data_IF_261106409207
#
_entry.id   IF_261106409207
#
_cell.length_a   1.000
_cell.length_b   1.000
_cell.length_c   1.000
_cell.angle_alpha   90.00
_cell.angle_beta   90.00
_cell.angle_gamma   90.00
#
_symmetry.space_group_name_H-M   'P 1'
#
loop_
_entity.id
_entity.type
_entity.pdbx_description
1 polymer ?
#
# COMPACT_ATOMS: atom_id res chain seq x y z
N UNK A 1 -39.75 6.36 -14.00
CA UNK A 1 -38.84 5.92 -14.76
C UNK A 1 -37.53 6.48 -15.40
N UNK A 2 -36.40 7.05 -15.64
CA UNK A 2 -35.63 7.80 -16.00
C UNK A 2 -35.19 9.18 -15.42
N UNK A 3 -34.56 9.54 -14.92
CA UNK A 3 -33.41 10.67 -15.25
C UNK A 3 -31.85 10.13 -15.18
N UNK A 4 -31.27 10.25 -15.82
CA UNK A 4 -29.64 9.94 -15.90
C UNK A 4 -28.52 11.54 -15.88
N UNK A 5 -28.10 10.96 -14.66
CA UNK A 5 -26.67 11.36 -14.87
C UNK A 5 -26.49 12.97 -15.51
N UNK A 6 -25.73 13.52 -14.86
CA UNK A 6 -25.25 15.08 -15.35
C UNK A 6 -25.45 16.70 -15.59
N UNK A 7 -25.92 16.80 -14.52
CA UNK A 7 -25.98 18.06 -14.68
C UNK A 7 -24.69 19.04 -13.35
N UNK A 8 -23.36 18.55 -12.92
CA UNK A 8 -23.01 19.38 -12.18
C UNK A 8 -22.89 19.99 -11.56
N UNK A 9 -22.80 19.27 -10.10
CA UNK A 9 -22.26 20.26 -9.04
C UNK A 9 -21.61 20.97 -8.61
N UNK A 10 -21.71 22.20 -8.92
CA UNK A 10 -20.72 23.43 -8.43
C UNK A 10 -20.13 23.05 -7.38
N UNK A 11 -19.00 22.76 -6.97
CA UNK A 11 -17.98 22.88 -6.05
C UNK A 11 -17.41 24.08 -6.74
N UNK A 12 -17.33 25.18 -6.05
CA UNK A 12 -16.45 26.47 -5.73
C UNK A 12 -15.62 26.63 -7.08
N UNK A 13 -16.60 27.65 -7.85
CA UNK A 13 -15.67 28.72 -8.87
C UNK A 13 -14.36 29.43 -8.33
N UNK A 14 -13.53 29.13 -9.56
CA UNK A 14 -12.45 30.48 -9.40
C UNK A 14 -11.73 30.07 -11.02
N UNK A 15 -11.73 31.13 -11.81
CA UNK A 15 -11.60 31.19 -13.79
C UNK A 15 -10.02 31.31 -13.34
N UNK A 16 -10.15 30.59 -14.99
CA UNK A 16 -8.55 31.23 -15.26
C UNK A 16 -6.86 31.20 -15.25
N UNK A 17 -6.61 31.07 -16.37
CA UNK A 17 -4.92 30.29 -16.88
C UNK A 17 -3.57 30.93 -16.51
N UNK A 18 -2.54 30.80 -16.18
CA UNK A 18 -1.40 31.55 -16.39
C UNK A 18 -1.01 32.00 -14.86
N UNK A 19 0.36 31.89 -14.23
CA UNK A 19 0.75 32.58 -13.37
C UNK A 19 0.80 30.93 -12.37
N UNK A 20 2.29 30.79 -12.05
CA UNK A 20 2.91 29.53 -10.92
C UNK A 20 2.00 29.97 -9.39
N UNK A 21 0.74 29.32 -9.05
CA UNK A 21 0.19 29.64 -7.71
C UNK A 21 0.19 28.56 -6.66
N UNK A 22 1.12 28.71 -5.52
CA UNK A 22 1.55 27.60 -4.45
C UNK A 22 0.21 28.10 -3.70
N UNK A 23 -1.02 27.88 -3.56
CA UNK A 23 -2.01 27.42 -2.67
C UNK A 23 -1.69 26.18 -1.75
N UNK A 24 -0.67 26.30 -0.74
CA UNK A 24 -0.40 24.93 0.44
C UNK A 24 -2.15 24.94 0.86
N UNK A 25 -2.71 23.75 0.71
CA UNK A 25 -4.00 22.99 1.28
C UNK A 25 -4.63 22.71 0.66
N UNK A 26 -4.94 22.67 -0.69
CA UNK A 26 -5.79 22.65 -2.26
C UNK A 26 -5.35 21.35 -2.52
N UNK A 27 -6.02 20.08 -2.44
CA UNK A 27 -5.56 19.12 -2.66
C UNK A 27 -6.75 18.18 -3.92
N UNK A 28 -6.65 18.03 -5.39
CA UNK A 28 -7.04 17.41 -6.22
C UNK A 28 -7.41 16.16 -5.67
N UNK A 29 -8.57 15.51 -5.17
CA UNK A 29 -9.50 14.15 -5.13
C UNK A 29 -10.03 13.69 -6.07
N UNK A 30 -9.22 12.77 -6.92
CA UNK A 30 -9.42 12.04 -8.46
C UNK A 30 -10.61 11.03 -7.80
N UNK A 31 -11.41 10.80 -8.73
CA UNK A 31 -12.14 8.86 -8.84
C UNK A 31 -11.15 7.85 -8.24
N UNK A 32 -10.99 6.94 -8.10
CA UNK A 32 -10.64 5.64 -8.41
C UNK A 32 -11.48 4.16 -8.61
N UNK A 33 -12.25 4.54 -9.60
CA UNK A 33 -13.46 2.76 -9.49
C UNK A 33 -12.50 1.97 -9.70
N UNK A 34 -11.09 1.45 -10.30
CA UNK A 34 -10.62 0.32 -10.42
C UNK A 34 -10.10 0.27 -8.85
N UNK A 35 -9.80 1.00 -7.91
CA UNK A 35 -9.72 0.51 -6.30
C UNK A 35 -10.75 1.07 -5.14
N UNK A 36 -12.02 0.50 -5.58
CA UNK A 36 -12.90 1.14 -4.83
C UNK A 36 -12.97 1.42 -3.44
N UNK A 37 -12.38 -0.15 -2.52
CA UNK A 37 -11.80 -0.18 -1.62
C UNK A 37 -10.87 1.24 -1.05
N UNK A 38 -10.02 1.90 -1.84
CA UNK A 38 -9.14 2.76 -1.53
C UNK A 38 -9.54 4.39 -2.70
N UNK A 39 -11.11 4.25 -3.09
CA UNK A 39 -11.37 5.30 -3.80
C UNK A 39 -11.51 6.61 -2.74
N UNK A 40 -10.68 7.20 -1.93
CA UNK A 40 -10.86 8.34 -1.35
C UNK A 40 -11.77 9.35 -2.20
N UNK A 41 -12.49 9.75 -3.07
CA UNK A 41 -13.34 10.61 -3.71
C UNK A 41 -14.84 10.10 -3.66
N UNK A 42 -14.74 8.72 -3.38
CA UNK A 42 -16.42 7.95 -3.50
C UNK A 42 -16.45 7.95 -2.11
N UNK A 43 -15.49 7.52 -1.23
CA UNK A 43 -15.74 7.71 0.20
C UNK A 43 -15.92 8.97 1.22
N UNK A 44 -15.23 9.54 0.75
CA UNK A 44 -15.68 10.92 0.86
C UNK A 44 -16.81 11.77 0.69
N UNK A 45 -17.33 11.16 -0.58
CA UNK A 45 -18.48 11.86 -0.70
C UNK A 45 -20.25 10.57 0.09
N UNK A 46 -19.48 9.36 0.46
CA UNK A 46 -20.35 9.05 1.06
C UNK A 46 -20.43 9.69 2.82
N UNK A 47 -19.06 9.71 3.23
CA UNK A 47 -19.06 10.73 4.77
C UNK A 47 -19.68 11.86 4.33
N UNK A 48 -19.53 13.02 3.82
CA UNK A 48 -19.88 14.16 3.56
C UNK A 48 -21.63 13.88 3.40
N UNK A 49 -22.12 13.24 2.47
CA UNK A 49 -23.54 12.74 2.89
C UNK A 49 -24.01 12.27 3.92
N UNK A 50 -23.64 10.83 4.66
CA UNK A 50 -23.79 10.65 5.98
C UNK A 50 -23.83 12.15 6.84
N UNK A 51 -23.21 12.45 7.10
CA UNK A 51 -22.72 13.81 7.99
C UNK A 51 -24.01 14.83 7.89
N UNK A 52 -24.10 15.30 6.84
CA UNK A 52 -25.11 15.80 6.35
C UNK A 52 -26.50 15.49 6.46
N UNK A 53 -27.07 14.20 5.96
CA UNK A 53 -28.55 13.63 6.68
C UNK A 53 -28.11 13.39 8.00
N UNK A 54 -27.19 12.88 8.68
CA UNK A 54 -27.58 11.90 9.99
C UNK A 54 -27.51 12.66 10.79
N UNK A 55 -26.50 14.01 11.04
CA UNK A 55 -25.70 14.12 11.76
C UNK A 55 -26.64 16.10 11.82
N UNK A 56 -26.33 16.68 10.90
CA UNK A 56 -26.71 18.03 10.55
C UNK A 56 -28.49 18.26 9.94
N UNK A 57 -29.17 17.31 9.63
CA UNK A 57 -29.91 17.68 8.61
C UNK A 57 -30.21 18.89 7.74
N UNK A 58 -29.43 19.24 7.19
CA UNK A 58 -28.64 19.87 6.39
C UNK A 58 -27.47 20.12 5.43
N UNK A 59 -27.81 20.14 3.96
CA UNK A 59 -26.47 20.81 3.63
C UNK A 59 -24.75 21.15 4.37
N UNK A 60 -24.26 20.97 4.20
CA UNK A 60 -22.88 21.33 4.95
C UNK A 60 -22.29 22.89 4.42
N UNK A 61 -22.56 23.76 5.07
CA UNK A 61 -21.30 24.99 4.97
C UNK A 61 -20.33 25.07 4.57
N UNK A 62 -20.29 26.59 3.86
CA UNK A 62 -18.32 26.44 3.91
C UNK A 62 -17.53 26.67 4.90
N UNK A 63 -18.00 27.05 5.72
CA UNK A 63 -17.09 27.67 7.42
C UNK A 63 -17.11 25.83 7.76
N UNK A 64 -18.14 24.87 7.57
CA UNK A 64 -18.26 23.84 8.43
C UNK A 64 -16.58 22.95 7.96
N UNK A 65 -16.08 22.26 8.88
CA UNK A 65 -14.65 20.99 8.59
C UNK A 65 -15.60 20.11 8.04
N UNK A 66 -15.29 19.11 6.72
CA UNK A 66 -15.32 17.77 6.30
C UNK A 66 -15.13 16.67 7.23
N UNK A 67 -14.10 16.76 8.27
CA UNK A 67 -14.21 16.31 9.36
C UNK A 67 -14.17 16.82 10.40
N UNK A 68 -15.62 16.80 10.72
CA UNK A 68 -15.57 18.08 11.70
C UNK A 68 -15.01 16.81 13.90
N UNK A 69 -15.32 17.88 14.77
CA UNK A 69 -15.25 17.20 15.72
C UNK A 69 -16.32 16.25 16.00
N UNK A 70 -15.83 15.06 17.18
CA UNK A 70 -17.34 14.54 17.64
C UNK A 70 -17.09 14.43 18.81
N UNK A 71 -18.06 14.86 19.76
CA UNK A 71 -18.34 14.82 20.97
C UNK A 71 -18.30 13.45 21.56
N UNK A 72 -17.91 13.04 22.97
CA UNK A 72 -18.21 11.36 23.12
C UNK A 72 -19.77 11.24 23.30
N UNK A 73 -20.91 11.79 22.61
CA UNK A 73 -21.91 11.34 23.03
C UNK A 73 -22.98 11.41 21.61
N UNK A 74 -21.53 10.90 20.60
CA UNK A 74 -21.59 11.33 18.84
C UNK A 74 -22.42 12.13 18.19
N UNK A 75 -22.39 13.63 19.32
CA UNK A 75 -22.58 14.91 18.72
C UNK A 75 -21.93 15.31 17.71
N UNK A 76 -22.27 15.84 16.35
CA UNK A 76 -20.90 16.08 15.56
C UNK A 76 -20.78 17.67 15.71
N UNK A 77 -19.99 18.44 15.93
CA UNK A 77 -19.43 20.05 15.74
C UNK A 77 -18.88 20.38 14.55
N UNK A 78 -20.30 21.23 13.41
CA UNK A 78 -19.56 21.53 12.51
C UNK A 78 -18.43 22.10 12.06
N UNK A 79 -18.75 22.99 13.15
CA UNK A 79 -17.47 24.18 13.18
C UNK A 79 -16.37 24.37 14.13
N UNK A 80 -15.84 22.64 14.59
CA UNK A 80 -14.53 22.74 15.35
C UNK A 80 -13.94 21.25 14.36
N UNK A 81 -12.47 21.45 14.29
CA UNK A 81 -12.15 20.66 13.97
C UNK A 81 -11.66 18.86 14.21
N UNK A 82 -11.66 18.00 13.63
CA UNK A 82 -11.65 16.48 14.18
C UNK A 82 -9.66 16.58 14.48
N UNK A 83 -9.82 16.34 16.32
CA UNK A 83 -8.70 16.34 16.67
C UNK A 83 -7.33 15.37 16.04
N UNK A 84 -6.19 15.35 16.28
CA UNK A 84 -5.04 14.28 16.34
C UNK A 84 -5.68 13.00 17.23
N UNK A 85 -5.88 13.09 18.16
CA UNK A 85 -6.02 12.07 19.83
C UNK A 85 -7.42 11.51 18.73
N UNK A 86 -8.55 12.04 18.67
CA UNK A 86 -9.46 11.43 17.96
C UNK A 86 -9.32 10.68 17.10
N UNK A 87 -8.56 10.94 15.82
CA UNK A 87 -8.06 10.48 14.70
C UNK A 87 -7.38 8.87 15.22
N UNK A 88 -5.98 9.39 16.04
CA UNK A 88 -5.55 8.04 16.33
C UNK A 88 -6.26 6.94 17.07
N UNK A 89 -7.47 7.67 17.98
CA UNK A 89 -8.38 6.10 18.79
C UNK A 89 -8.83 5.99 17.77
N UNK A 90 -9.65 6.27 16.83
CA UNK A 90 -10.49 5.75 15.90
C UNK A 90 -9.69 4.66 15.01
N UNK A 91 -8.17 5.23 14.38
CA UNK A 91 -7.36 4.45 13.87
C UNK A 91 -6.98 3.03 14.68
N UNK A 92 -6.63 3.11 16.04
CA UNK A 92 -6.57 1.99 16.64
C UNK A 92 -7.54 1.12 17.18
N UNK A 93 -9.25 1.38 17.30
CA UNK A 93 -10.26 0.67 17.26
C UNK A 93 -10.30 0.19 15.88
N UNK A 94 -10.42 0.53 14.54
CA UNK A 94 -10.13 0.61 13.22
C UNK A 94 -9.24 -1.22 12.95
N UNK A 95 -7.97 -0.88 13.56
CA UNK A 95 -6.83 -1.93 13.61
C UNK A 95 -7.19 -3.21 14.44
N UNK A 96 -7.73 -2.89 15.46
CA UNK A 96 -7.88 -3.92 16.45
C UNK A 96 -8.73 -4.75 15.67
N UNK A 97 -10.27 -4.01 15.13
CA UNK A 97 -11.18 -4.71 14.37
C UNK A 97 -11.02 -5.24 13.65
N UNK A 98 -10.01 -5.17 12.89
CA UNK A 98 -9.63 -5.96 11.62
C UNK A 98 -8.49 -6.55 12.12
N UNK A 99 -8.52 -7.07 13.37
CA UNK A 99 -7.04 -8.20 13.83
C UNK A 99 -5.58 -7.93 13.01
N UNK A 100 -5.37 -6.48 12.60
CA UNK A 100 -3.86 -6.34 12.47
C UNK A 100 -3.30 -5.82 13.58
N UNK A 101 -2.06 -6.78 13.92
CA UNK A 101 -1.39 -6.88 15.26
C UNK A 101 -0.44 -5.30 15.01
N UNK A 102 -0.22 -4.79 15.64
CA UNK A 102 1.06 -4.02 16.39
C UNK A 102 0.23 -2.18 16.67
N UNK A 103 1.13 -1.52 16.53
CA UNK A 103 0.42 -0.02 17.06
C UNK A 103 0.93 1.34 15.81
N UNK A 104 -0.30 1.38 15.06
CA UNK A 104 -0.20 2.19 13.81
C UNK A 104 -0.65 3.39 14.16
N UNK A 105 -0.07 4.30 13.62
CA UNK A 105 0.07 6.10 13.55
C UNK A 105 -0.37 6.81 12.46
N UNK A 106 -0.77 7.36 11.64
CA UNK A 106 -1.74 8.97 10.78
C UNK A 106 -0.15 8.69 9.78
N UNK A 107 1.03 8.72 10.86
CA UNK A 107 2.74 8.67 10.15
C UNK A 107 2.99 7.32 8.99
N UNK A 108 2.38 5.93 9.98
CA UNK A 108 2.61 5.04 9.38
C UNK A 108 1.55 4.30 7.77
N UNK A 109 0.46 4.86 8.41
CA UNK A 109 -0.28 4.69 7.11
C UNK A 109 0.05 6.11 5.87
N UNK A 110 0.48 7.12 6.00
CA UNK A 110 0.97 8.23 4.96
C UNK A 110 2.50 7.40 4.52
N UNK A 111 3.14 6.84 5.15
CA UNK A 111 4.58 6.54 4.73
C UNK A 111 4.27 5.38 4.16
N UNK A 112 3.56 4.58 4.62
CA UNK A 112 2.85 2.82 3.83
C UNK A 112 2.50 3.59 2.75
N UNK A 113 1.70 4.36 2.82
CA UNK A 113 0.70 4.86 0.92
C UNK A 113 1.42 5.44 0.13
N UNK A 114 2.53 5.76 0.27
CA UNK A 114 3.90 6.38 -0.30
C UNK A 114 4.74 5.30 -0.76
N UNK A 115 5.20 4.10 0.12
CA UNK A 115 5.63 3.35 -0.37
C UNK A 115 5.20 2.31 -1.32
N UNK A 116 4.15 1.85 -1.18
CA UNK A 116 3.03 1.25 -1.80
C UNK A 116 2.66 1.52 -3.53
N UNK A 117 2.72 3.36 -3.52
CA UNK A 117 2.98 4.00 -4.96
C UNK A 117 4.06 3.81 -5.45
N UNK A 118 5.31 3.75 -4.78
CA UNK A 118 6.52 3.75 -5.26
C UNK A 118 6.91 1.84 -5.66
N UNK A 119 6.37 1.01 -4.81
CA UNK A 119 7.11 -0.10 -4.84
C UNK A 119 5.76 -0.72 -5.84
N UNK A 120 4.89 -1.27 -5.26
CA UNK A 120 3.55 -2.29 -5.31
C UNK A 120 3.11 -2.24 -6.62
N UNK A 121 2.18 -0.34 -6.68
CA UNK A 121 1.87 0.38 -7.88
C UNK A 121 2.51 0.20 -8.89
N UNK A 122 1.23 -0.59 -10.11
CA UNK A 122 1.72 -1.02 -11.61
C UNK A 122 2.51 0.29 -12.38
N UNK A 123 3.31 0.40 -13.03
CA UNK A 123 4.30 1.09 -13.25
C UNK A 123 4.10 1.85 -13.91
N UNK A 124 2.96 2.27 -14.47
CA UNK A 124 2.69 3.49 -14.95
C UNK A 124 1.65 4.07 -14.08
N UNK A 125 1.77 4.40 -12.90
CA UNK A 125 0.89 4.24 -11.94
C UNK A 125 1.59 4.93 -10.49
N UNK A 126 3.10 4.25 -10.73
CA UNK A 126 4.23 4.26 -10.01
C UNK A 126 4.49 5.93 -9.60
N UNK A 127 4.64 6.74 -8.09
CA UNK A 127 5.22 7.81 -8.06
C UNK A 127 6.24 7.88 -8.15
N UNK A 128 6.87 8.94 -8.71
CA UNK A 128 8.18 9.75 -9.19
C UNK A 128 8.68 10.02 -7.53
N UNK A 129 9.93 10.41 -7.74
CA UNK A 129 10.61 10.09 -5.76
C UNK A 129 10.31 11.58 -5.17
N UNK A 130 10.21 12.52 -6.07
CA UNK A 130 10.04 13.89 -5.66
C UNK A 130 7.99 14.03 -4.66
N UNK A 131 7.15 12.91 -5.70
CA UNK A 131 5.93 12.91 -5.05
C UNK A 131 5.63 12.01 -3.97
N UNK A 132 6.39 10.76 -3.52
CA UNK A 132 6.91 10.10 -2.38
C UNK A 132 7.29 10.67 -1.68
N UNK A 133 8.63 12.21 -1.67
CA UNK A 133 8.92 13.04 -0.91
C UNK A 133 7.75 13.61 -0.06
N UNK A 134 6.89 14.66 -0.93
CA UNK A 134 6.27 15.45 -0.57
C UNK A 134 4.91 14.53 0.18
N UNK A 135 4.46 13.35 -0.34
CA UNK A 135 3.50 12.83 0.41
C UNK A 135 4.16 12.01 1.84
N UNK A 136 4.94 11.49 1.93
CA UNK A 136 5.36 11.15 2.92
C UNK A 136 5.87 11.85 4.17
N UNK A 137 6.12 13.50 3.46
CA UNK A 137 6.35 14.27 4.90
C UNK A 137 7.77 14.28 5.36
N UNK A 138 8.49 14.20 4.03
CA UNK A 138 10.19 14.39 4.22
C UNK A 138 10.41 15.53 4.17
N UNK A 139 11.73 16.13 5.13
CA UNK A 139 11.77 17.37 5.23
C UNK A 139 12.42 18.26 3.90
N UNK A 140 12.41 19.43 3.56
CA UNK A 140 13.40 20.44 2.69
C UNK A 140 14.73 20.51 2.68
N UNK A 141 15.62 19.19 2.41
CA UNK A 141 16.69 19.15 3.43
C UNK A 141 17.08 17.45 3.72
N UNK A 142 16.14 16.57 3.97
CA UNK A 142 16.37 15.10 3.92
C UNK A 142 17.42 15.04 2.89
N UNK A 143 18.63 13.86 2.83
CA UNK A 143 19.10 13.52 1.60
C UNK A 143 18.29 12.49 1.44
N UNK A 144 18.46 12.68 0.00
CA UNK A 144 18.02 11.97 -1.18
C UNK A 144 18.00 10.08 -1.10
N UNK A 145 19.36 10.01 -0.49
CA UNK A 145 19.82 8.51 -0.07
C UNK A 145 19.71 8.33 1.06
N UNK A 146 18.72 9.09 2.07
CA UNK A 146 17.78 8.71 3.44
C UNK A 146 16.78 7.79 3.02
N UNK A 147 16.15 8.45 2.08
CA UNK A 147 14.53 8.25 1.61
C UNK A 147 15.02 6.71 1.10
N UNK A 148 16.09 6.89 -0.07
CA UNK A 148 16.10 5.43 -1.04
C UNK A 148 16.17 4.48 0.25
N UNK A 149 17.60 4.77 1.02
CA UNK A 149 17.73 3.65 1.84
C UNK A 149 16.55 3.20 2.96
N UNK A 150 15.71 3.79 3.67
CA UNK A 150 14.34 3.68 3.96
C UNK A 150 13.42 2.55 2.88
N UNK A 151 13.66 2.90 1.40
CA UNK A 151 12.51 2.61 0.72
C UNK A 151 13.43 1.26 0.14
N UNK A 152 14.83 0.79 0.36
CA UNK A 152 15.27 -0.15 0.06
C UNK A 152 15.24 -1.19 1.17
N UNK A 153 15.54 -0.75 2.16
CA UNK A 153 15.62 -1.81 3.61
C UNK A 153 14.40 -2.59 3.80
N UNK A 154 13.10 -1.72 3.16
CA UNK A 154 12.06 -2.23 3.57
C UNK A 154 11.59 -3.28 2.39
N UNK A 155 11.92 -2.97 1.05
CA UNK A 155 12.12 -3.48 0.11
C UNK A 155 13.00 -5.06 0.40
N UNK A 156 13.92 -4.74 1.10
CA UNK A 156 15.17 -5.82 1.25
C UNK A 156 14.79 -6.93 2.79
N UNK A 157 13.85 -5.71 3.68
CA UNK A 157 12.90 -6.89 4.19
C UNK A 157 12.00 -7.56 4.08
N UNK A 158 11.28 -7.17 2.64
CA UNK A 158 9.99 -8.21 2.42
C UNK A 158 11.24 -9.41 1.18
N UNK A 159 12.12 -9.27 0.44
CA UNK A 159 12.71 -10.12 0.01
C UNK A 159 13.34 -10.98 0.79
N UNK A 160 13.62 -11.00 1.81
CA UNK A 160 14.74 -11.43 3.15
C UNK A 160 13.94 -12.06 4.09
N UNK A 161 12.67 -12.02 3.54
CA UNK A 161 11.61 -13.28 4.42
C UNK A 161 11.77 -14.66 3.91
N UNK A 162 12.78 -15.16 4.55
CA UNK A 162 13.21 -16.16 4.04
C UNK A 162 12.60 -17.41 4.66
N UNK A 163 11.11 -17.40 5.39
CA UNK A 163 10.16 -18.02 5.99
C UNK A 163 9.66 -19.36 4.62
N UNK A 164 10.10 -18.80 3.31
CA UNK A 164 9.78 -19.65 2.23
C UNK A 164 10.92 -20.56 2.07
N UNK A 165 12.34 -20.00 2.44
CA UNK A 165 13.21 -20.45 1.65
C UNK A 165 13.26 -22.39 1.91
N UNK A 166 12.53 -23.26 3.33
CA UNK A 166 13.18 -24.59 3.29
C UNK A 166 11.48 -25.37 2.43
N UNK A 167 10.63 -24.05 1.96
CA UNK A 167 9.40 -25.16 0.94
C UNK A 167 9.95 -25.43 -0.02
N UNK A 168 9.60 -27.05 -0.12
CA UNK A 168 10.36 -27.64 -1.31
C UNK A 168 9.40 -27.72 -2.37
N UNK A 169 8.29 -26.78 -2.32
CA UNK A 169 7.26 -26.53 -4.00
C UNK A 169 8.06 -24.86 -4.49
N UNK A 170 8.27 -24.71 -5.31
CA UNK A 170 8.68 -23.36 -5.78
C UNK A 170 6.95 -22.76 -5.78
N UNK A 171 7.46 -21.63 -5.18
CA UNK A 171 5.92 -20.46 -5.15
C UNK A 171 6.01 -20.53 -6.96
N UNK A 172 5.27 -20.31 -7.88
CA UNK A 172 5.35 -20.06 -8.75
C UNK A 172 5.13 -18.23 -9.16
N UNK A 173 4.73 -17.53 -7.74
CA UNK A 173 4.39 -16.09 -7.99
C UNK A 173 5.67 -15.19 -7.00
N UNK A 174 7.05 -15.70 -6.80
CA UNK A 174 8.27 -14.99 -6.10
C UNK A 174 8.74 -13.85 -7.44
N UNK A 175 7.99 -12.67 -7.24
CA UNK A 175 9.05 -11.87 -7.90
C UNK A 175 10.44 -11.14 -7.86
N UNK A 176 11.30 -12.24 -8.10
CA UNK A 176 12.46 -11.64 -8.48
C UNK A 176 12.65 -9.91 -8.59
N UNK A 177 13.32 -9.31 -8.02
CA UNK A 177 13.55 -7.93 -8.93
C UNK A 177 14.60 -8.36 -9.67
N UNK A 178 15.70 -9.29 -9.50
CA UNK A 178 16.88 -9.04 -10.07
C UNK A 178 16.97 -9.71 -11.71
N UNK A 179 15.69 -9.45 -12.63
CA UNK A 179 16.21 -9.49 -14.09
C UNK A 179 15.15 -10.57 -14.85
N UNK A 180 14.21 -11.25 -14.23
CA UNK A 180 13.58 -12.07 -15.67
C UNK A 180 12.24 -11.77 -15.57
N UNK A 181 12.07 -9.77 -15.89
CA UNK A 181 11.24 -9.10 -16.12
C UNK A 181 11.36 -9.41 -17.67
N UNK A 182 12.62 -9.74 -18.45
CA UNK A 182 13.23 -9.19 -19.45
C UNK A 182 12.33 -10.21 -20.81
N UNK A 183 11.16 -11.44 -19.90
CA UNK A 183 10.24 -12.29 -20.79
C UNK A 183 8.82 -11.23 -20.44
N UNK A 184 8.98 -10.42 -20.05
CA UNK A 184 7.20 -10.11 -20.24
C UNK A 184 7.13 -8.08 -20.25
N UNK A 185 8.15 -7.59 -20.54
CA UNK A 185 8.18 -6.13 -21.49
C UNK A 185 7.44 -6.20 -22.31
N UNK A 186 6.06 -5.55 -22.48
CA UNK A 186 5.44 -5.42 -23.67
C UNK A 186 6.22 -5.14 -24.67
N UNK A 187 5.98 -5.24 -25.94
CA UNK A 187 6.89 -5.60 -27.14
C UNK A 187 7.37 -4.29 -27.01
N UNK A 188 8.55 -3.71 -27.45
CA UNK A 188 8.92 -1.66 -27.91
C UNK A 188 8.05 -1.53 -28.37
N UNK A 189 8.02 -0.32 -29.06
CA UNK A 189 7.33 0.38 -30.21
C UNK A 189 7.42 -0.29 -31.54
N UNK A 190 9.34 -0.50 -31.29
CA UNK A 190 10.24 -0.55 -32.76
C UNK A 190 9.53 -2.08 -32.92
N UNK A 191 9.63 -3.29 -31.97
CA UNK A 191 9.11 -4.56 -32.25
C UNK A 191 7.62 -4.76 -32.71
N UNK A 192 6.97 -3.75 -31.84
CA UNK A 192 5.60 -4.16 -32.15
C UNK A 192 5.56 -3.16 -33.81
N UNK A 193 5.77 -2.22 -34.11
CA UNK A 193 5.69 -1.81 -35.62
C UNK A 193 6.60 -3.07 -36.59
N UNK A 194 7.89 -3.80 -35.94
CA UNK A 194 7.99 -4.61 -37.06
C UNK A 194 7.61 -5.69 -37.06
N UNK A 195 6.85 -6.42 -35.96
CA UNK A 195 5.29 -7.76 -36.34
C UNK A 195 4.66 -7.26 -36.89
N UNK A 196 3.96 -5.87 -36.75
CA UNK A 196 3.13 -5.18 -37.71
C UNK A 196 2.96 -5.78 -39.60
N UNK A 197 4.74 -4.90 -39.20
CA UNK A 197 4.95 -4.89 -40.69
C UNK A 197 5.05 -5.64 -41.65
N UNK A 198 5.79 -7.23 -40.44
CA UNK A 198 5.84 -8.48 -40.97
C UNK A 198 4.50 -9.29 -41.38
N UNK A 199 3.24 -8.76 -40.28
CA UNK A 199 2.15 -9.98 -40.39
C UNK A 199 1.66 -9.14 -41.76
N UNK A 200 1.60 -7.60 -41.90
CA UNK A 200 0.56 -7.23 -43.20
C UNK A 200 1.81 -7.55 -44.41
N UNK A 201 2.86 -8.09 -44.56
CA UNK A 201 3.69 -8.79 -45.61
C UNK A 201 3.48 -10.19 -45.85
N UNK A 202 3.09 -10.68 -45.04
CA UNK A 202 2.53 -12.13 -44.95
C UNK A 202 1.01 -11.85 -45.59
N UNK A 203 0.37 -11.34 -45.17
CA UNK A 203 -1.19 -11.33 -45.81
C UNK A 203 -1.21 -10.73 -47.00
N UNK A 204 -0.23 -9.72 -47.36
CA UNK A 204 -0.65 -9.15 -48.72
C UNK A 204 0.17 -10.60 -49.70
N UNK A 205 0.97 -11.16 -49.28
CA UNK A 205 1.68 -12.54 -49.48
C UNK A 205 0.43 -13.96 -49.89
N UNK A 206 -0.58 -14.05 -48.96
CA UNK A 206 -1.37 -14.68 -49.36
C UNK A 206 -2.02 -13.95 -50.21
N UNK A 207 -2.62 -13.50 -50.18
CA UNK A 207 -3.90 -12.69 -50.96
C UNK A 207 -3.01 -12.69 -52.42
N UNK A 208 -1.57 -12.56 -52.35
CA UNK A 208 -1.04 -12.47 -54.12
C UNK A 208 -1.26 -13.82 -54.86
N UNK A 209 -0.79 -15.29 -53.62
CA UNK A 209 -1.47 -16.07 -54.02
C UNK A 209 -2.30 -16.79 -54.40
N UNK A 210 -3.55 -16.29 -53.57
CA UNK A 210 -4.98 -16.52 -53.66
C UNK A 210 -5.40 -15.75 -55.10
N UNK A 211 -4.94 -15.03 -55.46
CA UNK A 211 -5.23 -14.17 -57.14
C UNK A 211 -4.79 -14.99 -57.99
N UNK A 212 -3.47 -15.60 -57.42
CA UNK A 212 -3.10 -16.51 -58.78
C UNK A 212 -3.80 -17.70 -58.80
N UNK A 213 -4.16 -18.31 -57.57
CA UNK A 213 -5.04 -19.47 -57.84
C UNK A 213 -6.42 -19.59 -58.70
N UNK A 214 -7.07 -18.55 -58.24
CA UNK A 214 -8.28 -17.85 -58.94
C UNK A 214 -7.54 -17.38 -60.86
N UNK A 215 -6.77 -17.22 -60.76
CA UNK A 215 -6.29 -17.03 -62.07
C UNK A 215 -5.92 -18.28 -62.53
N UNK A 216 -5.53 -19.33 -62.34
CA UNK A 216 -5.56 -20.90 -62.58
C UNK A 216 -6.95 -21.35 -62.64
N UNK A 217 -7.63 -21.24 -61.72
CA UNK A 217 -9.32 -22.04 -61.60
C UNK A 217 -9.65 -21.37 -63.23
N UNK A 218 -9.70 -19.67 -63.25
CA UNK A 218 -10.44 -19.20 -64.59
C UNK A 218 -9.78 -19.98 -65.85
N UNK A 219 -8.93 -20.05 -65.82
CA UNK A 219 -8.12 -20.35 -67.48
C UNK A 219 -8.56 -22.08 -67.50
N UNK A 220 -8.74 -22.83 -66.06
CA UNK A 220 -9.32 -24.53 -66.46
C UNK A 220 -10.75 -24.31 -66.62
N UNK A 221 -11.52 -23.40 -66.42
CA UNK A 221 -13.14 -23.06 -67.56
C UNK A 221 -13.04 -22.79 -68.11
N UNK A 222 -12.38 -22.26 -68.77
CA UNK A 222 -11.69 -21.69 -70.23
C UNK A 222 -11.42 -22.35 -70.91
N UNK A 223 -11.10 -23.22 -70.59
CA UNK A 223 -10.67 -24.77 -71.24
C UNK A 223 -11.57 -25.32 -71.35
N UNK A 224 -11.80 -25.65 -69.93
CA UNK A 224 -13.33 -26.80 -69.88
C UNK A 224 -14.43 -26.27 -71.23
N UNK A 225 -14.42 -25.11 -71.33
CA UNK A 225 -15.38 -24.53 -71.79
C UNK A 225 -15.44 -24.58 -73.09
N UNK A 226 -13.96 -24.42 -73.99
CA UNK A 226 -13.79 -24.67 -75.13
C UNK A 226 -13.84 -26.38 -75.50
N UNK A 227 -13.50 -27.40 -74.76
CA UNK A 227 -14.09 -28.61 -74.98
C UNK A 227 -15.21 -29.24 -74.95
N UNK A 228 -15.96 -28.34 -73.91
CA UNK A 228 -17.49 -28.54 -74.38
C UNK A 228 -18.08 -28.30 -75.55
N UNK A 229 -17.64 -26.96 -76.26
CA UNK A 229 -18.12 -26.56 -77.48
C UNK A 229 -17.58 -27.68 -78.19
N UNK A 230 -15.95 -27.45 -78.40
CA UNK A 230 -15.64 -29.00 -79.19
C UNK A 230 -16.30 -30.32 -79.43
N UNK A 231 -16.72 -30.55 -78.50
CA UNK A 231 -17.59 -32.19 -78.14
C UNK A 231 -19.03 -31.81 -79.04
N UNK A 232 -19.92 -30.73 -78.65
CA UNK A 232 -20.83 -30.28 -78.77
C UNK A 232 -21.28 -29.71 -80.43
N UNK A 233 -20.13 -29.33 -80.62
CA UNK A 233 -20.11 -29.05 -82.15
C UNK A 233 -19.71 -29.92 -83.22
N UNK A 234 -18.75 -31.11 -82.77
CA UNK A 234 -18.78 -32.71 -82.89
C UNK A 234 -19.81 -33.21 -83.74
N UNK A 235 -20.67 -32.86 -82.51
CA UNK A 235 -22.41 -33.66 -83.14
C UNK A 235 -23.12 -33.27 -83.62
N UNK A 236 -23.21 -32.21 -85.02
CA UNK A 236 -23.58 -31.90 -86.19
C UNK A 236 -22.88 -32.24 -87.31
N UNK A 237 -22.04 -33.08 -87.79
CA UNK A 237 -21.35 -33.84 -88.63
C UNK A 237 -22.14 -34.36 -89.66
N UNK A 238 -22.41 -34.23 -91.00
CA UNK A 238 -23.18 -34.87 -91.83
C UNK A 238 -22.87 -36.35 -92.20
N UNK A 239 -23.64 -37.26 -92.15
CA UNK A 239 -23.76 -38.56 -92.07
C UNK A 239 -22.86 -38.91 -93.76
N UNK A 240 -21.75 -39.51 -93.89
CA UNK A 240 -21.11 -40.13 -94.91
C UNK A 240 -22.25 -41.60 -95.25
N UNK A 241 -22.25 -41.72 -96.10
CA UNK A 241 -22.35 -43.25 -96.78
C UNK A 241 -21.41 -44.07 -97.35
N UNK A 242 -21.61 -45.32 -97.71
CA UNK A 242 -20.34 -46.12 -97.65
C UNK A 242 -19.93 -46.38 -99.37
N UNK A 243 -18.54 -46.41 -100.01
CA UNK A 243 -17.73 -47.00 -100.92
C UNK A 243 -16.74 -48.00 -100.72
N UNK A 244 -16.49 -48.95 -101.42
CA UNK A 244 -15.69 -50.43 -100.97
C UNK A 244 -14.09 -50.05 -101.38
N UNK A 245 -12.96 -50.38 -100.61
CA UNK A 245 -12.23 -51.21 -101.34
C UNK A 245 -10.87 -50.77 -100.84
N UNK A 246 -9.87 -51.78 -100.17
CA UNK A 246 -8.46 -51.98 -100.80
C UNK A 246 -7.49 -51.67 -99.37
N UNK A 247 -7.33 -52.98 -99.03
CA UNK A 247 -5.88 -52.98 -98.45
C UNK A 247 -4.60 -52.40 -99.13
N UNK A 248 -3.29 -52.43 -98.91
CA UNK A 248 -3.15 -53.11 -97.67
C UNK A 248 -1.73 -52.64 -96.81
N UNK A 249 -1.18 -52.82 -95.51
CA UNK A 249 -0.27 -53.13 -94.67
C UNK A 249 1.47 -52.06 -94.93
N UNK A 250 1.17 -51.87 -93.51
CA UNK A 250 2.30 -51.56 -93.03
C UNK A 250 2.69 -51.10 -91.30
N UNK A 251 3.37 -51.87 -90.63
CA UNK A 251 4.05 -51.69 -89.09
C UNK A 251 5.45 -50.47 -89.77
N UNK A 252 5.64 -49.50 -88.90
CA UNK A 252 6.51 -50.22 -87.38
C UNK A 252 6.65 -49.11 -85.79
N UNK A 253 6.46 -49.74 -85.06
CA UNK A 253 7.33 -49.84 -84.09
C UNK A 253 7.69 -48.98 -82.96
N UNK A 254 7.88 -49.14 -81.80
CA UNK A 254 8.12 -49.01 -80.51
C UNK A 254 8.83 -47.47 -80.19
N UNK A 255 9.29 -46.31 -79.77
CA UNK A 255 10.45 -45.92 -78.76
C UNK A 255 9.91 -45.76 -77.52
N UNK A 256 10.18 -46.29 -76.05
CA UNK A 256 10.32 -45.84 -75.02
C UNK A 256 10.89 -44.31 -74.68
N UNK A 257 10.76 -43.34 -73.51
CA UNK A 257 11.74 -43.26 -72.64
C UNK A 257 11.02 -42.45 -71.40
N UNK A 258 11.37 -43.48 -70.29
CA UNK A 258 11.66 -42.97 -68.70
C UNK A 258 12.04 -41.44 -68.54
N UNK A 259 11.98 -40.98 -67.67
CA UNK A 259 12.78 -40.46 -66.69
C UNK A 259 11.93 -40.17 -65.73
N UNK A 260 12.39 -41.10 -63.99
CA UNK A 260 12.70 -40.52 -63.10
C UNK A 260 12.92 -38.93 -62.80
N UNK A 261 12.34 -38.60 -61.33
CA UNK A 261 13.20 -37.90 -60.53
C UNK A 261 12.40 -37.87 -59.03
N UNK A 262 12.32 -38.53 -58.35
CA UNK A 262 12.85 -38.15 -56.79
C UNK A 262 11.35 -37.57 -56.04
N UNK A 263 10.55 -38.25 -54.79
CA UNK A 263 10.04 -37.90 -53.58
C UNK A 263 11.04 -36.68 -53.03
N UNK A 264 10.54 -35.87 -52.30
CA UNK A 264 10.33 -36.37 -50.80
C UNK A 264 9.00 -36.06 -49.85
N UNK A 265 8.72 -37.30 -49.66
CA UNK A 265 7.59 -37.53 -48.46
C UNK A 265 8.14 -36.33 -47.27
N UNK A 266 7.06 -35.14 -47.10
CA UNK A 266 6.83 -34.83 -45.22
C UNK A 266 5.60 -34.44 -44.73
N UNK A 267 5.95 -35.40 -43.41
CA UNK A 267 4.57 -36.12 -43.00
C UNK A 267 3.77 -34.53 -42.33
N UNK A 268 2.60 -34.51 -42.46
CA UNK A 268 1.83 -33.57 -41.68
C UNK A 268 1.66 -34.67 -40.12
N UNK A 269 1.78 -33.56 -38.99
CA UNK A 269 1.64 -33.59 -37.88
C UNK A 269 -0.39 -33.23 -37.31
N UNK A 270 -0.92 -34.03 -36.94
CA UNK A 270 -1.76 -34.27 -36.28
C UNK A 270 -2.31 -33.24 -35.04
N UNK A 271 -3.36 -32.19 -35.06
CA UNK A 271 -3.40 -31.43 -33.94
C UNK A 271 -4.21 -31.94 -33.44
N UNK A 272 -4.09 -31.72 -31.71
CA UNK A 272 -4.78 -32.35 -30.83
C UNK A 272 -5.96 -31.27 -30.10
N UNK A 273 -7.00 -31.89 -30.36
CA UNK A 273 -8.60 -31.47 -29.52
C UNK A 273 -8.76 -31.17 -28.47
N UNK A 274 -9.04 -29.52 -28.04
CA UNK A 274 -8.82 -28.87 -26.87
C UNK A 274 -10.23 -29.43 -26.47
N UNK A 275 -10.55 -30.55 -25.48
CA UNK A 275 -11.43 -30.93 -24.37
C UNK A 275 -11.61 -30.08 -23.35
N UNK A 276 -12.72 -29.50 -22.85
CA UNK A 276 -13.49 -28.70 -22.00
C UNK A 276 -13.38 -28.93 -20.56
N UNK A 277 -12.73 -28.27 -19.41
CA UNK A 277 -12.87 -28.58 -18.30
C UNK A 277 -14.72 -27.32 -17.72
N UNK A 278 -14.91 -27.97 -17.31
CA UNK A 278 -16.53 -27.02 -17.16
C UNK A 278 -16.39 -26.98 -15.49
N UNK A 279 -16.90 -26.39 -14.75
CA UNK A 279 -16.71 -25.27 -13.19
C UNK A 279 -17.34 -26.48 -12.05
N UNK A 280 -16.68 -26.94 -11.27
CA UNK A 280 -16.92 -27.48 -10.43
C UNK A 280 -17.47 -26.34 -8.92
N UNK A 281 -18.59 -26.49 -8.74
CA UNK A 281 -18.90 -25.28 -7.43
C UNK A 281 -18.40 -26.12 -6.10
N UNK A 282 -17.93 -24.90 -5.60
CA UNK A 282 -17.56 -25.47 -3.78
C UNK A 282 -18.30 -24.26 -3.26
N UNK A 283 -20.04 -25.31 -2.34
CA UNK A 283 -20.00 -24.72 -1.04
C UNK A 283 -19.34 -24.72 -0.07
N UNK A 284 -18.52 -24.08 0.94
CA UNK A 284 -18.52 -23.91 2.36
C UNK A 284 -19.95 -23.56 2.85
N UNK A 285 -20.37 -24.78 4.01
CA UNK A 285 -21.27 -24.94 5.02
C UNK A 285 -20.51 -25.24 6.12
N UNK A 286 -20.27 -24.55 6.73
CA UNK A 286 -19.97 -24.97 8.65
C UNK A 286 -20.99 -24.24 9.58
N UNK A 287 -21.87 -25.46 9.68
CA UNK A 287 -22.97 -25.28 10.69
C UNK A 287 -21.77 -25.09 12.19
N UNK A 288 -22.33 -24.49 13.16
CA UNK A 288 -21.99 -24.25 14.44
C UNK A 288 -22.61 -25.06 15.53
N UNK A 289 -21.92 -26.00 15.99
CA UNK A 289 -23.15 -26.78 17.43
C UNK A 289 -23.16 -26.06 18.70
N UNK A 290 -24.16 -25.91 18.97
CA UNK A 290 -24.11 -25.32 20.30
C UNK A 290 -24.19 -26.28 21.44
N UNK A 291 -23.42 -26.27 22.62
CA UNK A 291 -23.54 -26.72 23.80
C UNK A 291 -23.26 -25.59 24.88
N UNK A 292 -24.75 -26.56 25.40
CA UNK A 292 -25.09 -25.02 27.17
C UNK A 292 -24.24 -26.34 27.66
N UNK A 293 -23.67 -25.57 29.09
CA UNK A 293 -23.63 -26.03 30.35
C UNK A 293 -23.61 -24.33 31.22
N UNK A 294 -24.55 -25.07 32.30
CA UNK A 294 -25.00 -24.05 33.15
C UNK A 294 -24.46 -23.90 34.53
N UNK A 295 -24.64 -22.46 35.13
CA UNK A 295 -24.08 -22.06 36.00
C UNK A 295 -24.07 -22.84 37.48
N UNK A 296 -22.80 -22.35 38.07
CA UNK A 296 -22.61 -22.06 39.56
C UNK A 296 -21.40 -21.25 40.29
N UNK A 297 -21.74 -20.30 40.80
CA UNK A 297 -21.08 -19.67 41.82
C UNK A 297 -21.64 -20.45 43.58
N UNK A 298 -20.56 -20.68 44.61
CA UNK A 298 -20.51 -19.56 45.28
C UNK A 298 -19.12 -19.71 46.01
N UNK A 299 -18.75 -18.42 46.69
CA UNK A 299 -17.95 -18.59 47.78
C UNK A 299 -16.82 -18.09 47.89
N UNK A 300 -16.98 -17.11 48.93
CA UNK A 300 -15.66 -16.26 49.57
C UNK A 300 -14.72 -16.90 50.30
N UNK A 301 -13.64 -16.79 50.36
CA UNK A 301 -12.48 -16.89 51.24
C UNK A 301 -11.35 -16.03 51.34
N UNK A 302 -11.37 -14.92 52.07
CA UNK A 302 -10.13 -14.19 52.42
C UNK A 302 -8.72 -14.64 52.96
N UNK A 303 -7.77 -14.51 52.05
CA UNK A 303 -6.53 -15.52 52.08
C UNK A 303 -5.37 -14.37 51.86
N UNK A 304 -5.10 -13.63 53.03
CA UNK A 304 -3.96 -12.75 53.09
C UNK A 304 -2.32 -13.23 52.71
N UNK A 305 -2.20 -13.38 51.46
CA UNK A 305 -0.98 -13.59 50.91
C UNK A 305 -0.10 -12.51 50.97
N UNK A 306 1.26 -12.82 52.17
CA UNK A 306 2.40 -12.32 51.98
C UNK A 306 2.97 -12.73 50.81
N UNK A 307 3.32 -11.66 49.73
CA UNK A 307 4.09 -11.46 48.90
C UNK A 307 5.62 -11.88 48.81
N UNK A 308 6.06 -12.90 48.24
CA UNK A 308 7.37 -13.23 48.13
C UNK A 308 7.79 -12.15 47.71
N UNK A 309 9.31 -12.31 47.73
CA UNK A 309 10.24 -11.02 47.71
C UNK A 309 10.71 -10.86 45.82
N UNK A 310 10.30 -11.98 45.46
CA UNK A 310 10.87 -12.24 43.70
C UNK A 310 9.65 -11.74 42.93
N UNK A 311 8.14 -11.45 43.27
CA UNK A 311 7.16 -10.83 42.92
C UNK A 311 7.43 -10.05 42.08
N UNK A 312 8.01 -8.85 42.71
CA UNK A 312 8.18 -7.60 42.50
C UNK A 312 9.19 -7.46 41.41
N UNK A 313 10.16 -8.22 40.99
CA UNK A 313 10.71 -8.62 39.41
C UNK A 313 9.97 -8.07 38.61
N UNK A 314 8.40 -8.62 38.27
CA UNK A 314 7.69 -9.28 37.13
C UNK A 314 6.70 -7.90 36.67
N UNK A 315 7.11 -6.75 37.43
CA UNK A 315 6.18 -5.08 37.19
C UNK A 315 7.29 -4.36 36.42
N UNK A 316 6.75 -4.34 35.00
CA UNK A 316 6.79 -2.82 34.06
C UNK A 316 7.71 -2.12 34.50
N UNK A 317 8.83 -1.53 34.60
CA UNK A 317 9.24 0.11 35.41
C UNK A 317 8.59 0.78 35.24
N UNK A 318 7.44 1.68 35.81
CA UNK A 318 7.16 2.83 35.29
C UNK A 318 7.39 4.18 35.85
N UNK A 319 7.19 5.22 35.31
CA UNK A 319 8.19 6.68 35.43
C UNK A 319 6.16 7.21 35.63
N UNK A 320 5.86 7.83 36.56
CA UNK A 320 4.27 8.62 36.75
C UNK A 320 4.48 9.72 36.15
N UNK A 321 3.00 10.33 35.64
CA UNK A 321 3.51 11.72 35.33
C UNK A 321 2.84 12.25 36.73
N UNK A 322 3.95 13.81 36.37
CA UNK A 322 3.68 14.88 37.43
C UNK A 322 3.19 15.81 36.57
N UNK A 323 2.11 16.65 37.04
CA UNK A 323 1.43 16.45 38.16
C UNK A 323 0.14 14.98 38.07
N UNK A 324 0.28 13.91 38.76
CA UNK A 324 -0.96 12.60 38.31
C UNK A 324 -1.98 13.18 37.81
N UNK A 325 -2.10 12.26 36.91
CA UNK A 325 -3.79 12.53 36.32
C UNK A 325 -5.19 12.14 37.30
N UNK A 326 -4.90 11.78 38.44
CA UNK A 326 -6.22 10.67 39.37
C UNK A 326 -5.46 11.29 40.67
N UNK A 327 -5.05 12.03 41.33
CA UNK A 327 -5.22 12.82 42.63
C UNK A 327 -6.05 13.82 42.88
N UNK A 328 -7.01 13.29 44.09
CA UNK A 328 -8.05 14.17 44.33
C UNK A 328 -7.18 15.40 44.77
N UNK A 329 -6.06 15.58 45.51
CA UNK A 329 -5.61 16.98 45.50
C UNK A 329 -5.10 17.32 44.11
N UNK A 330 -5.28 18.40 44.17
CA UNK A 330 -5.20 19.66 42.78
C UNK A 330 -3.66 20.18 43.47
N UNK A 331 -3.04 19.43 43.21
CA UNK A 331 -1.24 20.19 43.65
C UNK A 331 -1.00 21.50 42.67
N UNK A 332 -0.83 22.27 43.50
CA UNK A 332 -0.25 23.64 42.54
C UNK A 332 0.57 23.25 41.41
N UNK A 333 0.61 23.71 40.19
CA UNK A 333 1.67 23.29 39.20
C UNK A 333 2.57 23.86 39.59
N UNK A 334 3.23 24.94 40.46
CA UNK A 334 4.45 25.79 41.07
C UNK A 334 4.98 24.80 41.54
N UNK A 335 4.67 23.81 42.29
CA UNK A 335 4.51 22.64 43.66
C UNK A 335 5.30 21.53 43.20
N UNK A 336 5.35 21.24 41.28
CA UNK A 336 5.24 20.12 40.66
C UNK A 336 6.73 18.92 40.47
N UNK A 337 7.83 20.01 41.00
CA UNK A 337 8.89 19.81 41.14
C UNK A 337 9.40 18.79 42.17
N UNK A 338 8.69 19.38 43.02
CA UNK A 338 8.98 19.29 44.70
C UNK A 338 8.65 16.94 44.14
N UNK A 339 7.59 16.98 43.84
CA UNK A 339 7.71 15.73 43.23
C UNK A 339 8.05 14.82 42.47
N UNK A 340 8.77 15.59 41.97
CA UNK A 340 10.18 14.94 40.72
C UNK A 340 11.03 14.93 41.61
N UNK A 341 11.19 15.48 43.06
CA UNK A 341 12.45 15.52 43.71
C UNK A 341 12.15 14.21 45.24
N UNK A 342 11.30 14.01 44.69
CA UNK A 342 10.63 12.88 45.68
C UNK A 342 10.43 11.37 45.18
N UNK A 343 10.60 11.64 44.05
CA UNK A 343 10.50 10.15 43.05
C UNK A 343 11.80 10.09 42.87
N UNK A 344 12.73 11.34 42.73
CA UNK A 344 14.02 10.81 42.06
C UNK A 344 14.70 10.10 43.51
N UNK A 345 14.44 10.76 44.80
CA UNK A 345 15.17 10.39 45.97
C UNK A 345 14.32 9.02 46.82
N UNK A 346 12.84 8.95 46.51
CA UNK A 346 12.26 8.25 47.98
C UNK A 346 11.56 7.32 46.89
N UNK A 347 11.30 7.39 45.67
CA UNK A 347 10.22 7.12 44.96
C UNK A 347 8.80 7.43 45.40
N UNK A 348 7.85 6.91 44.65
CA UNK A 348 6.45 6.54 45.23
C UNK A 348 5.28 5.09 45.22
N UNK A 349 5.93 5.09 45.89
CA UNK A 349 4.92 2.96 45.99
C UNK A 349 3.69 3.38 45.42
N UNK A 350 3.04 4.58 45.83
CA UNK A 350 1.33 4.73 45.93
C UNK A 350 1.06 4.39 44.55
N UNK A 351 2.29 5.15 43.36
CA UNK A 351 2.24 4.84 42.09
C UNK A 351 2.97 3.88 41.45
N UNK A 352 3.49 2.73 41.95
CA UNK A 352 4.04 1.83 41.31
C UNK A 352 5.98 2.23 41.27
N UNK A 353 5.94 3.34 41.70
CA UNK A 353 7.46 3.59 41.57
C UNK A 353 8.07 3.20 42.71
N UNK A 354 8.69 1.83 43.48
CA UNK A 354 8.85 1.32 44.40
C UNK A 354 10.12 1.73 44.65
N UNK A 355 11.08 1.51 43.70
CA UNK A 355 12.62 2.08 43.70
C UNK A 355 13.05 3.79 43.26
N UNK A 356 13.61 4.22 44.04
CA UNK A 356 14.06 5.78 43.77
C UNK A 356 14.60 5.43 42.05
N UNK A 357 14.79 6.90 41.52
CA UNK A 357 15.01 6.63 40.05
C UNK A 357 16.70 6.86 40.54
N UNK A 358 17.31 7.72 41.44
CA UNK A 358 18.43 7.72 41.25
C UNK A 358 19.16 6.22 41.88
N UNK A 359 18.29 5.29 41.84
CA UNK A 359 18.54 4.27 42.22
C UNK A 359 18.61 2.63 41.24
N UNK A 360 17.73 3.42 40.10
CA UNK A 360 17.32 2.62 38.47
C UNK A 360 18.31 2.06 37.84
N UNK A 361 18.84 0.59 37.92
CA UNK A 361 19.70 -0.08 36.76
C UNK A 361 19.30 0.59 35.30
N UNK A 362 20.99 0.67 34.77
CA UNK A 362 20.24 1.56 33.45
C UNK A 362 19.73 0.90 32.28
N UNK A 363 19.56 -0.35 32.69
CA UNK A 363 18.67 -1.14 31.56
C UNK A 363 17.22 -0.77 31.86
N UNK A 364 16.82 0.07 32.86
CA UNK A 364 15.26 0.04 32.98
C UNK A 364 14.59 1.62 32.28
N UNK A 365 15.91 1.90 31.41
CA UNK A 365 15.90 3.23 30.89
C UNK A 365 15.67 2.87 29.61
N UNK A 366 16.35 1.68 28.66
CA UNK A 366 16.76 1.56 27.39
C UNK A 366 16.04 0.17 27.06
N UNK A 367 16.43 -0.38 25.99
CA UNK A 367 15.70 -1.15 24.89
C UNK A 367 13.82 -1.13 25.19
N UNK A 368 13.21 -1.62 25.74
CA UNK A 368 11.83 -2.14 25.21
C UNK A 368 11.17 -1.03 26.46
N UNK A 369 11.87 -0.19 27.09
CA UNK A 369 11.29 0.99 28.06
C UNK A 369 12.13 2.43 27.64
N UNK A 370 12.55 2.40 26.42
CA UNK A 370 12.95 3.52 25.52
C UNK A 370 11.90 4.74 26.07
N UNK A 371 11.32 4.61 25.88
CA UNK A 371 10.13 5.56 26.11
C UNK A 371 9.97 6.62 27.95
N UNK A 372 10.70 5.47 28.74
CA UNK A 372 10.98 6.14 30.31
C UNK A 372 12.35 7.18 29.67
N UNK A 373 13.20 7.04 29.07
CA UNK A 373 14.36 7.69 29.25
C UNK A 373 14.17 8.76 29.13
N UNK A 374 13.12 9.95 28.46
CA UNK A 374 13.27 11.21 28.39
C UNK A 374 12.19 11.44 29.76
N UNK A 375 11.36 10.78 30.30
CA UNK A 375 11.03 11.14 32.18
C UNK A 375 11.97 11.07 32.76
N UNK A 376 13.07 10.23 32.58
CA UNK A 376 14.05 9.89 33.30
C UNK A 376 15.11 10.95 33.75
N UNK A 377 15.64 11.24 32.62
CA UNK A 377 16.46 12.49 32.07
C UNK A 377 15.98 13.91 32.56
N UNK A 378 14.33 13.66 32.42
CA UNK A 378 13.70 15.57 33.04
C UNK A 378 14.11 15.32 34.62
N UNK A 379 14.04 14.59 34.93
CA UNK A 379 13.43 13.97 36.59
C UNK A 379 15.01 14.06 36.92
N UNK A 380 15.89 13.22 36.51
CA UNK A 380 17.01 13.44 37.01
C UNK A 380 18.15 15.05 36.69
N UNK A 381 17.79 15.86 35.61
CA UNK A 381 17.95 17.19 35.32
C UNK A 381 17.79 18.32 37.00
N UNK A 382 16.06 18.17 37.33
CA UNK A 382 15.74 18.66 37.63
C UNK A 382 16.11 18.87 39.32
N UNK A 383 16.08 17.16 39.38
CA UNK A 383 16.49 16.85 40.93
C UNK A 383 17.94 17.02 41.40
N UNK A 384 19.07 16.61 40.42
CA UNK A 384 20.29 17.24 40.60
C UNK A 384 20.69 18.47 40.48
N UNK A 385 20.08 19.62 39.43
CA UNK A 385 19.49 21.26 40.01
C UNK A 385 19.50 21.54 41.24
N UNK A 386 18.71 20.66 41.59
CA UNK A 386 17.80 21.04 43.51
C UNK A 386 18.81 20.72 44.42
N UNK A 387 19.27 19.25 44.29
CA UNK A 387 20.31 18.79 45.48
C UNK A 387 21.47 19.35 45.23
N UNK A 388 22.27 19.55 43.94
CA UNK A 388 23.91 19.66 44.12
C UNK A 388 23.83 21.14 43.57
N UNK A 389 23.17 21.32 42.93
CA UNK A 389 23.67 23.17 43.03
C UNK A 389 22.69 23.98 44.19
N UNK A 390 21.85 23.63 44.61
CA UNK A 390 21.02 24.50 45.65
C UNK A 390 21.35 24.04 47.11
N UNK A 391 22.25 22.58 46.99
CA UNK A 391 21.80 22.02 48.54
C UNK A 391 20.94 21.56 49.23
N UNK A 392 19.82 21.48 48.34
CA UNK A 392 18.13 21.12 48.68
C UNK A 392 17.99 21.86 49.10
N UNK A 393 18.52 23.24 49.40
CA UNK A 393 17.47 24.87 49.59
C UNK A 393 16.24 25.10 48.68
N UNK A 394 15.05 24.83 49.02
CA UNK A 394 13.68 24.84 48.38
C UNK A 394 14.03 26.84 48.06
N UNK A 395 14.18 27.51 49.15
CA UNK A 395 14.15 29.03 49.35
C UNK A 395 15.20 29.49 47.75
N UNK A 396 16.21 28.86 48.09
CA UNK A 396 16.69 29.37 47.32
C UNK A 396 17.19 29.02 45.63
N UNK A 397 16.41 27.72 45.49
CA UNK A 397 16.13 27.14 44.18
C UNK A 397 14.72 28.07 43.88
N UNK A 398 13.74 28.11 44.44
CA UNK A 398 12.66 28.72 43.91
C UNK A 398 12.54 30.13 43.68
N UNK A 399 13.51 31.08 44.32
CA UNK A 399 13.90 32.37 43.86
C UNK A 399 15.06 32.49 42.86
N UNK A 400 15.25 31.74 42.31
CA UNK A 400 16.61 31.04 41.10
C UNK A 400 15.53 30.76 39.82
N UNK A 401 14.87 30.19 40.11
CA UNK A 401 13.71 29.31 38.83
C UNK A 401 12.13 30.26 39.02
N UNK A 402 11.97 31.24 39.51
CA UNK A 402 10.79 32.00 39.66
C UNK A 402 9.61 31.66 38.71
N UNK A 403 10.07 30.99 37.14
CA UNK A 403 9.20 30.10 36.68
C UNK A 403 8.62 29.25 36.80
N UNK A 404 8.47 28.51 37.99
CA UNK A 404 8.16 27.75 38.59
C UNK A 404 6.77 27.53 38.25
N UNK A 405 6.06 28.48 38.54
CA UNK A 405 4.41 28.68 38.44
C UNK A 405 4.43 28.09 37.10
N UNK A 406 4.99 27.86 35.93
CA UNK A 406 4.15 27.75 34.42
C UNK A 406 4.40 25.91 34.55
N UNK A 407 5.07 25.46 35.51
CA UNK A 407 4.96 24.03 35.31
C UNK A 407 6.25 23.15 34.76
N UNK A 408 6.37 21.95 35.10
CA UNK A 408 7.88 21.05 34.57
C UNK A 408 8.52 21.44 33.72
N UNK A 409 7.64 21.65 32.27
CA UNK A 409 8.55 22.06 31.23
C UNK A 409 9.13 23.49 31.60
N UNK A 410 8.26 24.27 31.82
CA UNK A 410 9.01 25.61 31.65
C UNK A 410 10.37 25.63 32.79
N UNK A 411 10.06 25.04 34.04
CA UNK A 411 11.43 24.84 34.68
C UNK A 411 12.77 24.12 34.37
N UNK A 412 12.23 22.98 33.20
CA UNK A 412 13.61 21.97 32.90
C UNK A 412 14.03 23.13 32.11
N UNK A 413 13.32 23.55 31.17
CA UNK A 413 14.10 24.92 29.77
C UNK A 413 14.67 25.71 30.66
N UNK A 414 14.14 26.64 31.61
CA UNK A 414 15.00 27.95 32.89
C UNK A 414 16.49 26.69 33.04
N UNK A 415 16.40 25.58 33.82
CA UNK A 415 17.91 24.67 34.17
C UNK A 415 18.69 24.62 33.34
N UNK A 416 18.08 24.71 31.96
CA UNK A 416 19.03 23.84 30.82
C UNK A 416 19.76 25.30 30.50
N UNK A 417 18.59 26.74 30.47
CA UNK A 417 19.82 27.90 30.19
C UNK A 417 20.82 28.54 31.30
N UNK A 418 20.60 27.85 32.20
CA UNK A 418 21.35 28.28 33.44
C UNK A 418 21.96 27.85 33.64
N UNK A 419 22.30 26.44 33.20
CA UNK A 419 23.30 25.37 33.21
C UNK A 419 24.13 25.47 31.97
N UNK A 420 23.92 26.21 30.27
CA UNK A 420 24.65 26.54 29.02
C UNK A 420 25.10 27.91 29.78
N UNK A 421 24.59 28.89 30.66
CA UNK A 421 25.41 29.85 30.97
C UNK A 421 26.45 29.82 32.28
N UNK A 422 26.58 28.89 32.51
CA UNK A 422 27.28 28.42 33.33
C UNK A 422 28.72 27.49 32.71
N UNK A 423 28.22 27.17 31.58
CA UNK A 423 29.22 26.60 30.65
C UNK A 423 29.08 24.79 31.14
N UNK A 424 27.91 24.17 32.56
CA UNK A 424 27.83 22.44 32.33
C UNK A 424 27.15 21.92 31.67
N UNK A 425 26.40 22.58 30.61
CA UNK A 425 26.46 22.01 29.24
C UNK A 425 27.18 22.52 28.17
N UNK A 426 27.82 21.13 27.61
CA UNK A 426 28.70 21.42 25.99
C UNK A 426 27.67 21.46 25.09
N UNK A 427 27.52 22.73 24.17
CA UNK A 427 26.91 23.00 23.53
C UNK A 427 27.28 22.21 22.13
N UNK A 428 26.16 20.79 22.12
CA UNK A 428 26.89 19.98 20.84
C UNK A 428 26.83 20.73 19.84
N UNK A 429 27.83 20.95 19.35
CA UNK A 429 27.92 21.97 18.16
C UNK A 429 27.31 20.99 16.93
N UNK A 430 26.61 21.47 16.77
CA UNK A 430 25.64 20.84 15.15
C UNK A 430 27.17 20.73 14.40
N UNK A 431 27.34 19.46 14.17
CA UNK A 431 28.34 18.76 13.21
C UNK A 431 28.30 20.20 11.85
N UNK A 432 29.33 21.04 11.81
CA UNK A 432 29.23 22.01 10.56
C UNK A 432 29.58 21.15 8.96
N UNK A 433 28.57 20.80 8.73
CA UNK A 433 28.48 20.09 7.39
C UNK A 433 29.95 20.65 6.30
#
# INVERSE_FOLDING_TARGET
MHSPLTTWMNIVRSTCFRGIDLRVNHYKILPRPDLTSCDAFFWLSIWIRWVEYVHLGRPMEAEDFVFPAMGANGVVQPGEPLTQDNVQKMLSEATAGSSIEGKYSTHCFRRGGAQHWFIRAPNDEKWPMDVVRFWGGWAEGEQPNTLMRYLLDELHAYEHDYSGALRRVPLKNNPSLAGDRALYAPASRKELASFQTSVLGDIKDVRGALTNLDAKVGRIEDMLQCLTEAVTGARQGPVPTPSSGGHPTAYPTLSERTTHTQHPTTQLPASPVSNHIGPRHFSFSCAPTQAFITQSSPATSTTSNASSPLDLMSRKPVIPNVPPRNCSYKMPRGEAWKEVVRHWQEGAPELNLHVPLKDWPYEYTRGQNRGLHSKYNQRHIIATEFLDQYGGNEAAFTAAYNTSLKGIKALLEAIKAARQKRGDMEIRRRRSE
#
